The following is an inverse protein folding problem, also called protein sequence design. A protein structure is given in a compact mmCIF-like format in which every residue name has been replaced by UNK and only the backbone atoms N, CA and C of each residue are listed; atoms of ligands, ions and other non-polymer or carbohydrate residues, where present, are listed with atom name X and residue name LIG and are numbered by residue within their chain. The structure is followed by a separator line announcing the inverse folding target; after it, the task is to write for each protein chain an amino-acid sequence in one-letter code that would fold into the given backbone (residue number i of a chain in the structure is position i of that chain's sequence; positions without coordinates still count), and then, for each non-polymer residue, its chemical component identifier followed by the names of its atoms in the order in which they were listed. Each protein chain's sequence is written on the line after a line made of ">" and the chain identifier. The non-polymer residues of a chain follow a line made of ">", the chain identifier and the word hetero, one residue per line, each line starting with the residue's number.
data_IF_597383622566
#
_entry.id   IF_597383622566
#
_cell.length_a   1.000
_cell.length_b   1.000
_cell.length_c   1.000
_cell.angle_alpha   90.00
_cell.angle_beta   90.00
_cell.angle_gamma   90.00
#
_symmetry.space_group_name_H-M   'P 1'
#
loop_
_entity.id
_entity.type
_entity.pdbx_description
1 polymer ?
#
# COMPACT_ATOMS: atom_id res chain seq x y z
N UNK A 1 -15.43 18.20 9.58
CA UNK A 1 -14.69 17.26 8.57
C UNK A 1 -14.33 16.33 9.79
N UNK A 2 -13.93 14.52 9.16
CA UNK A 2 -14.20 13.77 9.56
C UNK A 2 -12.42 13.53 9.67
N UNK A 3 -11.75 12.68 10.97
CA UNK A 3 -10.18 12.90 10.89
C UNK A 3 -9.39 11.59 10.69
N UNK A 4 -8.37 11.63 9.61
CA UNK A 4 -7.70 9.78 9.27
C UNK A 4 -6.76 9.68 10.43
N UNK A 5 -6.58 8.93 10.99
CA UNK A 5 -5.36 8.55 11.69
C UNK A 5 -4.69 7.42 11.33
N UNK A 6 -3.37 7.47 11.18
CA UNK A 6 -2.75 6.37 10.49
C UNK A 6 -1.16 6.41 10.38
N UNK A 7 -0.81 5.21 9.93
CA UNK A 7 0.76 4.92 9.55
C UNK A 7 0.98 4.43 8.28
N UNK A 8 2.46 4.59 7.95
CA UNK A 8 2.74 3.09 6.50
C UNK A 8 3.32 2.10 7.63
N UNK A 9 2.34 1.15 8.07
CA UNK A 9 2.32 -0.08 8.70
C UNK A 9 3.40 -0.73 8.19
N UNK A 10 5.01 -1.86 8.81
CA UNK A 10 5.01 -3.05 8.78
C UNK A 10 4.50 -4.31 7.78
N UNK A 11 4.73 -4.34 6.81
CA UNK A 11 3.87 -5.25 5.67
C UNK A 11 4.73 -6.42 5.92
N UNK A 12 5.41 -6.89 6.76
CA UNK A 12 5.81 -8.56 6.78
C UNK A 12 4.64 -9.50 7.30
N UNK A 13 4.28 -10.50 6.52
CA UNK A 13 3.66 -11.12 6.10
C UNK A 13 2.37 -10.79 4.97
N UNK A 14 3.05 -9.61 4.36
CA UNK A 14 1.79 -8.58 3.32
C UNK A 14 1.16 -7.80 4.03
N UNK A 15 0.39 -7.21 2.94
CA UNK A 15 -0.43 -6.19 3.12
C UNK A 15 -1.69 -6.05 3.79
N UNK A 16 -2.27 -7.67 3.96
CA UNK A 16 -3.42 -8.02 4.62
C UNK A 16 -2.55 -7.84 6.19
N UNK A 17 -1.42 -8.33 6.73
CA UNK A 17 -0.87 -8.20 7.70
C UNK A 17 -0.51 -6.53 8.33
N UNK A 18 -0.28 -5.71 7.31
CA UNK A 18 -0.41 -4.49 7.74
C UNK A 18 -2.10 -3.78 7.98
N UNK A 19 -2.47 -4.13 7.61
CA UNK A 19 -3.70 -3.89 7.83
C UNK A 19 -4.72 -4.45 9.04
N UNK A 20 -3.96 -5.64 9.32
CA UNK A 20 -4.64 -5.89 10.80
C UNK A 20 -3.97 -5.42 11.75
N UNK A 21 -2.18 -5.11 11.56
CA UNK A 21 -1.83 -4.30 12.65
C UNK A 21 -2.50 -3.00 12.92
N UNK A 22 -2.56 -1.94 11.92
CA UNK A 22 -3.24 -0.60 11.52
C UNK A 22 -4.19 -0.97 13.05
N UNK A 23 -4.98 -1.82 12.73
CA UNK A 23 -6.97 -2.00 13.31
C UNK A 23 -6.14 -2.29 14.62
N UNK A 24 -5.33 -3.18 15.07
CA UNK A 24 -5.18 -3.48 16.28
C UNK A 24 -4.27 -2.24 16.97
N UNK A 25 -3.80 -1.29 15.92
CA UNK A 25 -3.16 0.24 16.72
C UNK A 25 -3.93 0.98 16.66
N UNK A 26 -5.17 0.85 16.52
CA UNK A 26 -6.34 2.02 16.27
C UNK A 26 -6.22 3.24 15.37
N UNK A 27 -5.99 2.63 14.69
CA UNK A 27 -6.07 2.89 13.22
C UNK A 27 -6.98 3.23 12.23
N UNK A 28 -7.38 4.64 11.40
CA UNK A 28 -8.58 4.60 10.78
C UNK A 28 -8.18 4.81 9.09
N UNK A 29 -6.67 4.66 8.93
CA UNK A 29 -6.13 4.59 7.36
C UNK A 29 -4.82 4.46 7.77
N UNK A 30 -4.17 3.81 6.72
CA UNK A 30 -2.65 3.05 6.53
C UNK A 30 -2.57 3.64 5.01
N UNK A 31 -1.25 3.86 5.05
CA UNK A 31 -0.52 3.89 3.88
C UNK A 31 -0.24 2.35 3.49
N UNK A 32 0.24 1.67 2.42
CA UNK A 32 0.61 0.61 1.81
C UNK A 32 1.99 1.23 0.64
N UNK A 33 2.75 -0.46 0.18
CA UNK A 33 2.95 -0.38 -1.00
C UNK A 33 2.54 -1.68 -1.92
N UNK A 34 1.83 -1.53 -3.05
CA UNK A 34 1.30 -2.49 -3.82
C UNK A 34 2.27 -3.56 -4.54
N UNK A 35 3.28 -3.35 -4.69
CA UNK A 35 4.64 -3.74 -5.21
C UNK A 35 5.93 -3.40 -4.18
N UNK A 36 7.19 -4.37 -4.37
CA UNK A 36 8.16 -3.99 -3.88
C UNK A 36 8.95 -2.88 -4.09
N UNK A 37 9.25 -1.26 -3.47
CA UNK A 37 9.52 -0.61 -3.74
C UNK A 37 10.92 -0.04 -4.44
N UNK A 38 11.84 -0.85 -4.16
CA UNK A 38 12.97 -1.13 -4.66
C UNK A 38 13.17 -1.54 -6.08
N UNK A 39 11.92 -1.87 -6.63
CA UNK A 39 12.48 -2.76 -8.29
C UNK A 39 11.49 -1.97 -9.59
N UNK A 40 12.00 -2.23 -10.28
CA UNK A 40 11.08 -1.47 -11.60
C UNK A 40 10.18 -2.82 -12.10
N UNK A 41 9.40 -2.71 -12.94
CA UNK A 41 8.61 -3.71 -13.45
C UNK A 41 8.35 -4.76 -13.06
N UNK A 42 8.53 -4.96 -12.06
CA UNK A 42 8.39 -6.72 -11.25
C UNK A 42 7.03 -7.31 -11.18
N UNK A 43 6.74 -8.45 -11.93
CA UNK A 43 5.75 -8.61 -12.63
C UNK A 43 4.78 -9.53 -11.13
N UNK A 44 5.26 -8.87 -9.94
CA UNK A 44 4.85 -9.33 -8.67
C UNK A 44 3.41 -8.18 -8.62
N UNK A 45 2.25 -8.67 -9.74
CA UNK A 45 1.15 -7.80 -9.49
C UNK A 45 0.25 -7.56 -8.27
N UNK A 46 -0.25 -6.87 -8.16
CA UNK A 46 -1.76 -7.13 -6.96
C UNK A 46 -2.58 -7.92 -7.80
N UNK A 47 -2.40 -9.07 -7.51
CA UNK A 47 -3.44 -10.79 -7.64
C UNK A 47 -4.91 -10.23 -7.03
N UNK A 48 -5.65 -11.06 -7.83
CA UNK A 48 -7.29 -10.71 -7.10
C UNK A 48 -7.36 -11.45 -6.04
N UNK A 49 -6.60 -12.48 -5.72
CA UNK A 49 -6.60 -12.97 -4.45
C UNK A 49 -5.68 -12.33 -2.98
N UNK A 50 -4.75 -11.90 -3.70
CA UNK A 50 -4.07 -10.18 -2.55
C UNK A 50 -5.18 -9.40 -2.22
N UNK A 51 -5.58 -8.72 -3.18
CA UNK A 51 -6.80 -7.59 -2.91
C UNK A 51 -7.83 -8.05 -1.99
N UNK A 52 -8.44 -9.45 -2.34
CA UNK A 52 -9.66 -9.86 -1.64
C UNK A 52 -8.78 -10.11 -0.29
N UNK A 53 -8.06 -10.83 0.21
CA UNK A 53 -7.43 -10.74 1.12
C UNK A 53 -7.04 -9.58 2.10
N UNK A 54 -6.75 -8.65 1.53
CA UNK A 54 -6.47 -6.71 1.58
C UNK A 54 -7.83 -6.57 2.39
N UNK A 55 -8.74 -6.42 1.41
CA UNK A 55 -9.98 -6.03 1.59
C UNK A 55 -10.89 -6.65 2.87
N UNK A 56 -10.80 -8.04 2.90
CA UNK A 56 -11.04 -8.39 4.16
C UNK A 56 -10.30 -8.23 5.28
N UNK A 57 -9.13 -8.36 5.71
CA UNK A 57 -7.85 -7.89 6.36
C UNK A 57 -8.83 -6.03 6.82
N UNK A 58 -9.33 -5.25 5.79
CA UNK A 58 -9.56 -3.92 6.09
C UNK A 58 -11.11 -3.87 7.03
N UNK A 59 -11.98 -4.56 5.86
CA UNK A 59 -13.14 -4.83 6.76
C UNK A 59 -13.30 -5.28 8.38
N UNK A 60 -12.43 -6.64 8.64
CA UNK A 60 -12.20 -7.28 9.66
C UNK A 60 -11.85 -5.74 10.84
N UNK A 61 -10.96 -5.25 10.24
CA UNK A 61 -10.36 -3.74 10.88
C UNK A 61 -11.19 -2.73 11.33
N UNK A 62 -12.28 -2.79 10.79
CA UNK A 62 -13.00 -1.48 10.44
C UNK A 62 -12.65 0.02 9.34
N UNK A 63 -11.82 -0.29 9.09
CA UNK A 63 -10.73 0.60 7.74
C UNK A 63 -11.50 0.68 6.90
N UNK A 64 -11.94 1.70 6.04
CA UNK A 64 -12.55 2.10 4.61
C UNK A 64 -11.77 1.74 3.75
N UNK A 65 -12.01 1.22 2.67
CA UNK A 65 -11.04 1.27 1.77
C UNK A 65 -10.58 2.24 0.94
N UNK A 66 -11.71 3.15 1.12
CA UNK A 66 -11.17 5.11 0.08
C UNK A 66 -10.46 5.40 0.87
N UNK A 67 -9.78 5.19 2.15
CA UNK A 67 -9.48 6.14 3.15
C UNK A 67 -7.61 5.32 3.54
N UNK A 68 -7.57 4.54 2.15
CA UNK A 68 -6.42 4.08 1.96
C UNK A 68 -5.37 4.81 0.98
N UNK A 69 -4.47 4.85 1.66
CA UNK A 69 -2.92 5.55 0.72
C UNK A 69 -2.19 4.40 -0.27
N UNK A 70 -1.87 4.51 -1.38
CA UNK A 70 -0.88 3.81 -1.73
C UNK A 70 0.32 4.60 -2.08
N UNK A 71 1.61 4.18 -1.84
CA UNK A 71 3.02 5.00 -2.33
C UNK A 71 3.60 4.18 -3.34
N UNK A 72 3.76 5.46 -4.34
CA UNK A 72 4.95 4.51 -5.32
C UNK A 72 6.53 4.37 -4.90
N UNK A 73 6.62 3.55 -5.72
CA UNK A 73 7.87 2.86 -5.51
C UNK A 73 8.59 4.04 -5.31
N UNK A 74 9.81 3.96 -4.80
CA UNK A 74 11.29 4.89 -4.71
C UNK A 74 12.50 5.58 -5.48
N UNK A 75 11.81 3.89 -6.36
CA UNK A 75 12.99 3.77 -7.79
C UNK A 75 12.22 5.13 -8.79
N UNK A 76 10.82 5.13 -8.61
CA UNK A 76 10.04 5.80 -9.94
C UNK A 76 10.48 7.27 -9.96
N UNK A 77 11.11 7.46 -11.09
CA UNK A 77 11.71 9.24 -11.20
C UNK A 77 10.98 10.05 -12.65
N UNK A 78 10.37 10.64 -12.64
CA UNK A 78 9.55 11.52 -13.50
C UNK A 78 10.75 12.22 -13.97
N UNK A 79 11.54 12.86 -12.87
CA UNK A 79 12.45 13.53 -13.32
C UNK A 79 13.61 13.79 -13.91
N UNK A 80 13.96 12.09 -14.28
CA UNK A 80 15.06 11.98 -14.42
C UNK A 80 15.96 12.31 -15.41
N UNK A 81 16.98 12.60 -15.75
CA UNK A 81 17.79 13.45 -17.05
C UNK A 81 17.67 12.40 -17.79
N UNK A 82 17.48 10.77 -17.84
CA UNK A 82 17.30 9.88 -18.77
C UNK A 82 15.94 9.85 -19.18
N UNK A 83 15.71 10.19 -20.53
CA UNK A 83 14.57 10.11 -21.54
C UNK A 83 13.98 8.50 -21.00
N UNK A 84 14.55 7.38 -20.99
CA UNK A 84 13.93 6.12 -20.74
C UNK A 84 13.37 5.77 -19.44
N UNK A 85 14.37 6.52 -18.36
CA UNK A 85 13.88 6.21 -16.82
C UNK A 85 12.54 7.21 -16.84
N UNK A 86 12.15 8.54 -17.36
CA UNK A 86 11.69 9.60 -17.43
C UNK A 86 9.95 8.56 -17.84
N UNK A 87 10.46 8.21 -19.01
CA UNK A 87 8.63 7.80 -19.57
C UNK A 87 8.58 6.39 -19.18
N UNK A 88 8.75 5.66 -17.79
CA UNK A 88 8.12 5.13 -16.94
C UNK A 88 7.43 5.20 -16.15
#
# INVERSE_FOLDING_TARGET
>A
MRRLFGSHPNDAGGIAMAARRAASAGMTTLQIFTAPPTYYGEKAGMRAEKAAKFHAALAEGGINPGDVLVHAAFVLNTASPEEEKAMR
#
